data_IF_934641278942
#
_entry.id   IF_934641278942
#
_cell.length_a   1.000
_cell.length_b   1.000
_cell.length_c   1.000
_cell.angle_alpha   90.00
_cell.angle_beta   90.00
_cell.angle_gamma   90.00
#
_symmetry.space_group_name_H-M   'P 1'
#
loop_
_entity.id
_entity.type
_entity.pdbx_description
1 polymer ?
#
# COMPACT_ATOMS: atom_id res chain seq x y z
N UNK A 1 12.26 32.19 -4.43
CA UNK A 1 11.33 31.92 -5.35
C UNK A 1 11.93 29.79 -5.54
N UNK A 2 10.90 29.55 -5.35
CA UNK A 2 11.38 27.85 -5.65
C UNK A 2 10.39 27.59 -6.88
N UNK A 3 11.24 27.22 -7.39
CA UNK A 3 10.24 26.73 -9.34
C UNK A 3 9.83 25.58 -9.16
N UNK A 4 9.26 24.73 -8.80
CA UNK A 4 8.57 23.09 -9.37
C UNK A 4 8.46 23.03 -10.26
N UNK A 5 9.47 22.78 -10.98
CA UNK A 5 9.42 21.82 -12.28
C UNK A 5 8.72 20.49 -12.01
N UNK A 6 7.39 20.37 -12.45
CA UNK A 6 6.52 19.27 -12.72
C UNK A 6 7.27 18.39 -13.61
N UNK A 7 8.11 17.05 -12.74
CA UNK A 7 8.95 16.66 -14.37
C UNK A 7 7.90 15.32 -14.86
N UNK A 8 7.86 16.10 -15.71
CA UNK A 8 6.39 15.50 -17.12
C UNK A 8 7.06 14.15 -17.15
N UNK A 9 6.68 12.86 -15.93
CA UNK A 9 7.22 11.64 -16.68
C UNK A 9 5.98 10.40 -17.18
N UNK A 10 6.12 9.68 -17.98
CA UNK A 10 5.95 8.68 -18.75
C UNK A 10 5.92 7.19 -18.68
N UNK A 11 5.10 7.04 -17.69
CA UNK A 11 5.22 5.28 -17.05
C UNK A 11 4.70 4.34 -17.51
N UNK A 12 4.84 3.54 -18.42
CA UNK A 12 4.77 2.19 -18.98
C UNK A 12 5.14 0.61 -18.01
N UNK A 13 4.14 0.50 -17.71
CA UNK A 13 4.09 -1.00 -17.04
C UNK A 13 4.63 -2.17 -18.14
N UNK A 14 5.19 -3.14 -17.97
CA UNK A 14 5.63 -4.08 -18.52
C UNK A 14 5.91 -5.71 -17.59
N UNK A 15 4.83 -6.43 -17.78
CA UNK A 15 5.25 -7.68 -17.02
C UNK A 15 6.50 -8.81 -17.36
N UNK A 16 7.68 -8.83 -16.76
CA UNK A 16 9.10 -9.29 -17.29
C UNK A 16 9.18 -9.87 -15.98
N UNK A 17 10.21 -11.04 -16.30
CA UNK A 17 10.58 -11.83 -15.50
C UNK A 17 12.00 -10.85 -15.33
N UNK A 18 13.09 -11.42 -13.70
CA UNK A 18 13.82 -10.47 -14.17
C UNK A 18 15.12 -11.05 -14.78
N UNK A 19 15.13 -12.12 -14.94
CA UNK A 19 16.22 -12.28 -16.26
C UNK A 19 15.99 -11.77 -17.33
N UNK A 20 14.56 -11.30 -18.02
CA UNK A 20 14.39 -11.07 -19.07
C UNK A 20 14.36 -9.11 -18.84
N UNK A 21 14.21 -8.69 -17.70
CA UNK A 21 14.56 -7.25 -17.52
C UNK A 21 15.99 -7.38 -17.56
N UNK A 22 16.96 -7.83 -17.02
CA UNK A 22 18.27 -7.91 -17.03
C UNK A 22 18.99 -7.94 -18.37
N UNK A 23 18.31 -8.61 -19.37
CA UNK A 23 18.96 -8.91 -20.98
C UNK A 23 18.58 -8.15 -21.44
N UNK A 24 17.21 -7.03 -21.64
CA UNK A 24 16.60 -6.53 -22.20
C UNK A 24 16.58 -4.77 -22.33
N UNK A 25 17.18 -4.74 -20.57
CA UNK A 25 16.89 -3.38 -20.13
C UNK A 25 17.20 -2.01 -21.15
N UNK A 26 18.85 -2.12 -21.53
CA UNK A 26 18.91 -1.41 -22.09
C UNK A 26 18.34 -0.93 -24.15
N UNK A 27 17.72 -2.50 -24.31
CA UNK A 27 17.18 -2.95 -25.60
C UNK A 27 15.46 -1.77 -25.30
N UNK A 28 15.00 -1.90 -24.34
CA UNK A 28 13.62 -1.29 -23.72
C UNK A 28 14.26 0.53 -23.80
N UNK A 29 15.09 0.65 -23.38
CA UNK A 29 15.24 2.12 -23.15
C UNK A 29 15.02 2.77 -24.70
N UNK A 30 15.76 2.12 -25.26
CA UNK A 30 16.00 2.59 -27.00
C UNK A 30 14.75 2.45 -27.47
N UNK A 31 14.61 1.25 -27.46
CA UNK A 31 13.29 1.41 -28.24
C UNK A 31 12.30 2.49 -27.81
N UNK A 32 11.88 2.23 -26.56
CA UNK A 32 11.53 3.62 -26.26
C UNK A 32 11.33 5.16 -26.74
N UNK A 33 12.93 5.46 -26.81
CA UNK A 33 13.29 6.55 -26.70
C UNK A 33 13.12 6.65 -28.34
N UNK A 34 13.71 5.86 -29.10
CA UNK A 34 13.40 5.67 -30.86
C UNK A 34 12.45 5.96 -30.99
N UNK A 35 10.99 5.22 -30.79
CA UNK A 35 9.45 5.68 -30.81
C UNK A 35 8.71 7.21 -30.62
N UNK A 36 9.66 7.55 -28.89
CA UNK A 36 8.82 8.83 -28.94
C UNK A 36 9.85 9.93 -29.86
N UNK A 37 10.69 9.35 -30.10
CA UNK A 37 12.15 11.11 -31.29
C UNK A 37 11.45 10.94 -32.62
N UNK A 38 10.90 9.57 -32.89
CA UNK A 38 10.40 9.53 -34.42
C UNK A 38 9.09 9.71 -34.33
N UNK A 39 8.04 10.87 -33.42
CA UNK A 39 6.91 10.64 -33.31
C UNK A 39 6.94 12.46 -33.06
N UNK A 40 7.88 13.05 -31.95
CA UNK A 40 7.74 13.83 -31.51
C UNK A 40 9.48 14.86 -31.53
N UNK A 41 10.26 14.68 -32.01
CA UNK A 41 11.69 14.92 -32.00
C UNK A 41 12.36 15.53 -31.06
N UNK A 42 11.81 14.79 -29.59
CA UNK A 42 12.14 15.38 -28.23
C UNK A 42 13.24 13.94 -28.26
N UNK A 43 14.50 14.40 -27.77
CA UNK A 43 14.98 13.84 -27.51
C UNK A 43 15.11 13.66 -25.62
N UNK A 44 14.76 12.56 -24.64
CA UNK A 44 14.46 12.48 -23.73
C UNK A 44 15.27 11.40 -23.09
N UNK A 45 15.56 11.51 -21.85
CA UNK A 45 16.43 10.10 -21.04
C UNK A 45 15.67 9.28 -20.85
N UNK A 46 15.49 8.10 -20.95
CA UNK A 46 14.60 6.62 -20.63
C UNK A 46 15.26 5.89 -19.81
N UNK A 47 14.52 5.88 -19.10
CA UNK A 47 14.97 4.96 -17.55
C UNK A 47 14.17 3.84 -17.70
N UNK A 48 14.20 2.43 -17.35
CA UNK A 48 13.55 1.53 -17.30
C UNK A 48 13.89 0.70 -15.79
N UNK A 49 13.56 0.83 -14.52
CA UNK A 49 13.53 0.36 -13.65
C UNK A 49 12.50 -0.73 -13.04
N UNK A 50 13.45 -2.14 -12.22
CA UNK A 50 12.05 -2.97 -12.01
C UNK A 50 11.69 -2.61 -10.49
N UNK A 51 10.27 -2.59 -10.55
CA UNK A 51 9.55 -2.86 -8.92
C UNK A 51 10.24 -4.27 -8.37
N UNK A 52 10.81 -4.04 -7.11
CA UNK A 52 11.00 -4.80 -6.53
C UNK A 52 9.76 -5.54 -5.96
N UNK A 53 9.79 -6.93 -5.68
CA UNK A 53 8.22 -7.36 -4.78
C UNK A 53 7.78 -7.21 -3.76
N UNK A 54 8.41 -6.54 -3.03
CA UNK A 54 7.89 -5.32 -1.52
C UNK A 54 7.20 -4.14 -2.59
N UNK A 55 7.57 -3.75 -3.12
CA UNK A 55 7.08 -2.48 -3.65
C UNK A 55 5.47 -3.17 -4.75
N UNK A 56 5.68 -4.12 -5.78
CA UNK A 56 4.49 -4.92 -5.98
C UNK A 56 3.57 -4.99 -5.03
N UNK A 57 4.08 -5.32 -3.84
CA UNK A 57 3.18 -6.27 -2.57
C UNK A 57 2.29 -4.88 -2.23
N UNK A 58 3.40 -3.67 -1.90
CA UNK A 58 2.81 -2.72 -1.11
C UNK A 58 1.80 -1.97 -2.25
N UNK A 59 2.33 -1.83 -3.43
CA UNK A 59 0.95 -1.13 -4.05
C UNK A 59 -0.24 -1.96 -4.44
N UNK A 60 -0.18 -3.45 -4.65
CA UNK A 60 -1.01 -3.89 -4.24
C UNK A 60 -1.88 -3.92 -3.37
N UNK A 61 -2.15 -4.01 -2.24
CA UNK A 61 -2.37 -3.57 -1.03
C UNK A 61 -2.95 -2.43 -0.64
N UNK A 62 -2.55 -1.29 -1.14
CA UNK A 62 -2.71 0.35 -1.30
C UNK A 62 -4.36 0.58 -0.82
N UNK A 63 -5.04 -0.20 -1.84
CA UNK A 63 -6.46 0.06 -2.05
C UNK A 63 -6.88 -0.79 -1.24
N UNK A 64 -6.55 -1.87 -0.73
CA UNK A 64 -6.98 -2.47 0.77
C UNK A 64 -7.00 -1.47 2.16
N UNK A 65 -5.65 -1.43 2.34
CA UNK A 65 -5.24 0.08 3.56
C UNK A 65 -6.60 1.41 3.30
N UNK A 66 -6.39 1.97 1.80
CA UNK A 66 -7.49 3.12 1.91
C UNK A 66 -8.81 2.62 2.15
N UNK A 67 -9.28 0.96 1.94
CA UNK A 67 -10.67 0.74 2.36
C UNK A 67 -10.46 0.67 3.70
N UNK A 68 -9.88 0.15 4.45
CA UNK A 68 -9.64 -0.45 5.89
C UNK A 68 -9.72 0.80 6.80
N UNK A 69 -8.58 2.25 5.96
CA UNK A 69 -9.19 3.66 6.51
C UNK A 69 -10.20 4.32 6.73
N UNK A 70 -10.39 4.24 5.23
CA UNK A 70 -12.28 4.90 5.02
C UNK A 70 -13.52 4.33 5.52
N UNK A 71 -13.65 3.02 5.63
CA UNK A 71 -14.47 2.46 6.00
C UNK A 71 -14.53 2.29 7.66
N UNK A 72 -13.48 2.35 8.34
CA UNK A 72 -13.25 2.00 10.03
C UNK A 72 -13.79 3.50 10.74
N UNK A 73 -13.11 5.07 9.60
CA UNK A 73 -13.34 5.97 9.98
C UNK A 73 -14.70 6.31 10.08
N UNK A 74 -15.36 5.87 9.21
CA UNK A 74 -16.81 6.24 9.28
C UNK A 74 -17.77 5.49 10.01
N UNK A 75 -17.53 4.12 10.39
CA UNK A 75 -17.91 3.14 11.09
C UNK A 75 -17.43 3.76 12.60
N UNK A 76 -16.47 4.16 13.15
CA UNK A 76 -16.10 4.72 14.23
C UNK A 76 -15.02 5.98 14.59
N UNK A 77 -15.63 6.62 15.23
CA UNK A 77 -16.02 7.90 15.49
C UNK A 77 -13.94 8.07 16.34
N UNK A 78 -13.87 7.12 16.87
CA UNK A 78 -12.83 6.71 17.98
C UNK A 78 -11.63 6.48 16.97
N UNK A 79 -11.92 6.26 15.46
CA UNK A 79 -10.58 5.44 14.31
C UNK A 79 -9.94 7.17 14.59
N UNK A 80 -8.62 7.40 14.46
CA UNK A 80 -7.96 8.79 14.38
C UNK A 80 -6.97 8.61 12.80
N UNK A 81 -6.71 7.71 13.11
CA UNK A 81 -5.65 7.62 11.83
C UNK A 81 -5.41 6.37 11.65
N UNK A 82 -4.40 5.85 10.32
CA UNK A 82 -4.12 4.59 9.76
C UNK A 82 -2.24 4.43 9.60
N UNK A 83 -1.73 2.94 10.00
CA UNK A 83 -0.55 3.15 9.65
C UNK A 83 -0.88 1.40 9.03
N UNK A 84 0.28 1.32 8.30
CA UNK A 84 0.93 -0.38 8.28
C UNK A 84 2.26 -0.70 8.13
N UNK A 85 2.76 -1.53 8.10
CA UNK A 85 4.06 -1.86 7.92
C UNK A 85 4.20 -3.54 7.82
N UNK A 86 4.81 -3.69 5.92
CA UNK A 86 5.51 -4.92 5.81
C UNK A 86 6.42 -5.59 6.85
N UNK A 87 7.27 -4.70 7.85
CA UNK A 87 8.46 -4.97 8.17
C UNK A 87 7.75 -4.63 10.17
N UNK A 88 8.39 -5.74 10.91
CA UNK A 88 8.41 -6.74 11.03
C UNK A 88 7.52 -7.85 10.24
N UNK A 89 7.63 -8.63 9.43
CA UNK A 89 6.78 -9.81 9.26
C UNK A 89 5.54 -10.34 10.18
N UNK A 90 4.59 -10.72 10.27
CA UNK A 90 3.87 -10.74 9.19
C UNK A 90 3.50 -8.81 8.63
N UNK A 91 2.63 -8.92 8.02
CA UNK A 91 1.53 -7.43 7.23
C UNK A 91 1.32 -6.82 9.12
N UNK A 92 1.79 -5.82 9.57
CA UNK A 92 0.98 -4.42 10.17
C UNK A 92 -0.22 -3.56 9.63
N UNK A 93 -1.16 -4.07 10.01
CA UNK A 93 -2.86 -2.86 9.72
C UNK A 93 -2.49 -2.84 11.08
N UNK A 94 -2.53 -0.89 11.35
CA UNK A 94 -2.18 -0.16 12.43
C UNK A 94 -3.94 0.84 12.38
N UNK A 95 -4.58 0.50 13.30
CA UNK A 95 -5.72 2.06 13.37
C UNK A 95 -5.46 2.83 14.56
N UNK A 96 -4.96 3.48 14.52
CA UNK A 96 -4.90 4.49 15.79
C UNK A 96 -6.31 5.19 16.13
N UNK A 97 -6.18 4.95 17.53
CA UNK A 97 -7.75 5.50 17.87
C UNK A 97 -7.59 6.64 19.00
N UNK A 98 -8.40 7.64 19.30
CA UNK A 98 -9.12 8.10 20.03
C UNK A 98 -8.94 7.52 22.19
N UNK A 99 -8.96 6.07 21.87
CA UNK A 99 -9.19 5.22 22.62
C UNK A 99 -8.52 5.44 24.11
N UNK A 100 -8.80 4.95 25.57
CA UNK A 100 -8.06 4.96 26.77
C UNK A 100 -8.06 3.73 26.68
N UNK A 101 -7.29 2.91 27.80
CA UNK A 101 -6.89 1.71 28.53
C UNK A 101 -8.14 1.03 29.62
N UNK A 102 -9.51 1.58 29.24
CA UNK A 102 -10.71 1.35 30.16
C UNK A 102 -10.93 -0.33 29.59
N UNK A 103 -11.77 -0.61 30.31
CA UNK A 103 -12.64 -2.08 30.21
C UNK A 103 -13.98 -1.61 28.63
N UNK A 104 -14.45 -0.80 28.65
CA UNK A 104 -15.65 -0.68 27.81
C UNK A 104 -14.52 -0.27 26.54
N UNK A 105 -13.43 0.64 26.14
CA UNK A 105 -13.09 0.89 25.18
C UNK A 105 -11.97 -0.16 24.67
N UNK A 106 -11.56 -1.14 25.87
CA UNK A 106 -10.97 -2.41 25.27
C UNK A 106 -12.04 -3.09 24.50
N UNK A 107 -13.11 -3.16 24.48
CA UNK A 107 -14.50 -3.76 24.12
C UNK A 107 -14.69 -3.03 22.13
N UNK A 108 -14.70 -1.62 22.57
CA UNK A 108 -14.34 -0.75 20.75
C UNK A 108 -13.65 -1.25 20.42
N UNK A 109 -12.22 -1.35 20.98
CA UNK A 109 -10.97 -1.84 20.12
C UNK A 109 -11.34 -3.24 19.37
N UNK A 110 -11.80 -4.39 20.32
CA UNK A 110 -11.98 -5.74 19.56
C UNK A 110 -12.71 -5.82 18.63
N UNK A 111 -14.23 -4.51 18.27
CA UNK A 111 -15.05 -4.52 17.55
C UNK A 111 -14.55 -3.64 15.87
N UNK A 112 -13.92 -2.49 16.22
CA UNK A 112 -13.02 -1.94 15.57
C UNK A 112 -12.29 -2.87 14.46
N UNK A 113 -10.99 -3.80 15.63
CA UNK A 113 -9.81 -5.08 14.65
C UNK A 113 -11.12 -6.50 14.40
N UNK A 114 -12.01 -6.33 14.67
CA UNK A 114 -13.12 -7.57 14.04
C UNK A 114 -13.83 -6.68 12.46
N UNK A 115 -14.39 -5.39 12.37
CA UNK A 115 -14.80 -4.93 11.25
C UNK A 115 -13.60 -4.39 10.24
N UNK A 116 -12.82 -4.14 11.23
CA UNK A 116 -11.14 -4.10 9.42
C UNK A 116 -11.03 -5.33 8.97
N UNK A 117 -10.83 -6.34 9.88
CA UNK A 117 -10.86 -7.67 9.42
C UNK A 117 -11.82 -8.08 8.00
N UNK A 118 -12.95 -8.14 8.40
CA UNK A 118 -13.78 -8.08 7.25
C UNK A 118 -13.68 -6.67 6.37
N UNK A 119 -13.27 -5.76 6.13
CA UNK A 119 -12.81 -4.91 4.99
C UNK A 119 -11.50 -5.15 4.20
N UNK A 120 -10.64 -6.06 4.84
CA UNK A 120 -9.52 -6.61 4.34
C UNK A 120 -10.29 -8.31 3.76
N UNK A 121 -11.20 -9.17 4.25
CA UNK A 121 -11.32 -10.04 3.65
C UNK A 121 -11.87 -9.64 2.45
N UNK A 122 -13.02 -8.44 2.63
CA UNK A 122 -13.81 -8.44 1.50
C UNK A 122 -12.94 -7.98 0.19
N UNK A 123 -12.50 -6.98 0.48
CA UNK A 123 -11.49 -5.94 -0.19
C UNK A 123 -10.03 -6.73 -1.17
N UNK A 124 -9.65 -7.89 -0.32
CA UNK A 124 -8.42 -8.57 -0.92
C UNK A 124 -9.64 -9.81 -2.19
N UNK A 125 -10.75 -9.84 -1.63
CA UNK A 125 -11.60 -11.01 -2.75
C UNK A 125 -11.80 -10.16 -3.93
N UNK A 126 -12.35 -9.43 -3.63
CA UNK A 126 -12.92 -8.06 -4.71
C UNK A 126 -12.04 -8.30 -5.92
N UNK A 127 -10.49 -7.49 -5.64
CA UNK A 127 -9.13 -7.03 -5.95
C UNK A 127 -8.74 -8.39 -6.36
N UNK A 128 -8.94 -10.09 -6.30
CA UNK A 128 -8.19 -10.95 -6.35
C UNK A 128 -6.47 -11.13 -6.34
N UNK A 129 -6.15 -10.45 -4.47
CA UNK A 129 -5.31 -10.51 -4.09
C UNK A 129 -4.59 -11.41 -3.11
N UNK A 130 -3.76 -12.03 -3.77
CA UNK A 130 -3.12 -13.06 -2.78
C UNK A 130 -3.54 -13.08 -1.16
N UNK A 131 -3.80 -14.21 -0.45
CA UNK A 131 -4.29 -14.46 1.07
C UNK A 131 -2.38 -14.40 1.63
N UNK A 132 -2.40 -13.41 1.99
CA UNK A 132 -1.07 -13.33 3.11
C UNK A 132 -1.41 -13.19 5.04
N UNK A 133 -0.49 -13.59 5.91
CA UNK A 133 -0.57 -13.72 6.84
C UNK A 133 -0.94 -12.06 7.27
N UNK A 134 -1.60 -11.59 8.09
CA UNK A 134 -1.40 -10.19 8.28
C UNK A 134 -2.23 -9.80 10.11
N UNK A 135 -1.07 -8.92 10.86
CA UNK A 135 -2.29 -8.59 12.33
C UNK A 135 -2.71 -7.23 12.08
N UNK A 136 -4.00 -7.15 12.60
CA UNK A 136 -4.44 -5.85 12.94
C UNK A 136 -4.14 -5.64 14.20
N UNK A 137 -3.46 -4.23 14.55
CA UNK A 137 -3.26 -3.43 16.07
C UNK A 137 -4.31 -2.67 15.83
N UNK A 138 -4.72 -1.98 17.39
CA UNK A 138 -5.24 -1.03 17.59
C UNK A 138 -4.47 -0.32 18.89
N UNK A 139 -3.99 0.80 18.66
CA UNK A 139 -3.46 1.66 19.12
C UNK A 139 -4.73 2.78 19.93
N UNK A 140 -3.79 2.77 20.81
CA UNK A 140 -4.97 4.36 21.84
C UNK A 140 -4.00 5.43 21.18
N UNK A 141 -5.01 6.07 22.70
CA UNK A 141 -4.61 7.57 22.30
C UNK A 141 -3.19 8.10 22.52
N UNK A 142 -2.31 7.22 23.12
CA UNK A 142 -0.75 7.34 23.55
C UNK A 142 -0.36 6.93 22.41
N UNK A 143 -0.94 6.08 21.34
CA UNK A 143 -0.25 5.16 20.20
C UNK A 143 0.60 3.74 21.59
N UNK A 144 -0.16 3.51 22.52
CA UNK A 144 0.22 2.41 22.81
C UNK A 144 -1.00 1.21 22.07
N UNK A 145 0.06 -0.33 22.54
CA UNK A 145 -0.83 -1.17 21.77
C UNK A 145 -2.13 -1.34 22.87
N UNK A 146 -2.90 -1.82 22.23
CA UNK A 146 -4.56 -1.78 22.94
C UNK A 146 -4.53 -3.21 22.53
N UNK A 147 -4.77 -3.18 21.26
CA UNK A 147 -5.55 -4.86 21.00
C UNK A 147 -4.88 -5.13 19.57
N UNK A 148 -4.95 -6.32 20.19
CA UNK A 148 -3.83 -7.03 18.21
C UNK A 148 -4.69 -8.34 17.97
N UNK A 149 -4.89 -8.42 16.45
CA UNK A 149 -5.60 -9.75 16.03
C UNK A 149 -4.89 -10.99 15.20
N UNK A 150 -4.13 -12.14 15.40
CA UNK A 150 -3.65 -12.42 13.77
C UNK A 150 -4.21 -13.08 12.82
N UNK A 151 -4.50 -13.03 11.83
CA UNK A 151 -5.03 -13.36 10.57
C UNK A 151 -3.84 -14.50 10.40
N UNK A 152 -4.24 -15.50 9.76
CA UNK A 152 -3.24 -16.84 9.04
C UNK A 152 -4.50 -16.85 7.64
#
# INVERSE_FOLDING_TARGET
>A
MSINHSKNSIQIEIKATEQQYNKNKGEMEKLVHDTIYAKTQLDLKIEVTRKSESELRDESWQQIFTSVMDESHKEFNEVTGFAYSFHPKPLEIILKTSLSQGKQDQKVAEEIARYAKQIVKVSRNELSIEKIPYKIIIRDKEQENMYEIQVK
#
